data_IF_198408451996
#
_entry.id   IF_198408451996
#
_cell.length_a   1.000
_cell.length_b   1.000
_cell.length_c   1.000
_cell.angle_alpha   90.00
_cell.angle_beta   90.00
_cell.angle_gamma   90.00
#
_symmetry.space_group_name_H-M   'P 1'
#
loop_
_entity.id
_entity.type
_entity.pdbx_description
1 polymer ?
#
# COMPACT_ATOMS: atom_id res chain seq x y z
N UNK A 1 62.30 19.20 45.34
CA UNK A 1 62.00 17.80 45.24
C UNK A 1 60.25 17.64 44.82
N UNK A 2 59.75 18.70 45.13
CA UNK A 2 58.20 18.35 44.87
C UNK A 2 57.63 18.95 43.25
N UNK A 3 58.32 19.83 42.05
CA UNK A 3 58.49 19.99 41.66
C UNK A 3 58.99 18.44 40.17
N UNK A 4 59.66 17.88 40.26
CA UNK A 4 60.21 16.89 39.61
C UNK A 4 59.25 15.72 39.24
N UNK A 5 58.75 15.40 40.49
CA UNK A 5 57.63 14.54 40.61
C UNK A 5 56.22 14.92 40.07
N UNK A 6 55.74 15.89 40.31
CA UNK A 6 54.90 16.48 39.15
C UNK A 6 55.00 16.56 37.84
N UNK A 7 56.50 16.53 37.30
CA UNK A 7 56.52 16.57 35.78
C UNK A 7 56.54 15.26 35.62
N UNK A 8 56.80 14.12 36.25
CA UNK A 8 56.91 12.66 35.70
C UNK A 8 55.70 12.25 36.15
N UNK A 9 54.81 12.70 36.61
CA UNK A 9 53.01 12.25 36.97
C UNK A 9 52.77 12.73 35.50
N UNK A 10 52.75 14.11 35.31
CA UNK A 10 51.91 14.83 34.53
C UNK A 10 52.41 13.82 33.12
N UNK A 11 54.09 13.41 32.58
CA UNK A 11 54.09 12.68 31.47
C UNK A 11 53.99 11.45 31.48
N UNK A 12 53.60 10.87 32.79
CA UNK A 12 53.04 9.02 32.63
C UNK A 12 51.08 9.50 32.52
N UNK A 13 50.76 10.89 32.64
CA UNK A 13 49.26 10.40 32.53
C UNK A 13 48.86 10.77 31.23
N UNK A 14 49.53 11.81 30.15
CA UNK A 14 50.85 11.80 29.11
C UNK A 14 50.64 10.79 28.00
N UNK A 15 51.50 9.87 28.80
CA UNK A 15 51.63 8.52 28.12
C UNK A 15 50.29 7.72 27.98
N UNK A 16 49.38 7.65 28.87
CA UNK A 16 48.17 6.68 29.38
C UNK A 16 47.48 7.53 28.36
N UNK A 17 47.01 8.57 27.86
CA UNK A 17 46.14 9.19 27.30
C UNK A 17 46.14 8.99 25.74
N UNK A 18 47.73 9.02 25.37
CA UNK A 18 48.12 8.60 24.24
C UNK A 18 47.89 7.02 24.10
N UNK A 19 48.27 6.03 24.88
CA UNK A 19 48.17 5.03 24.27
C UNK A 19 46.57 4.15 24.34
N UNK A 20 45.65 4.99 25.25
CA UNK A 20 43.92 4.69 25.19
C UNK A 20 43.72 5.55 23.56
N UNK A 21 44.17 6.45 23.35
CA UNK A 21 43.57 7.13 22.02
C UNK A 21 43.97 6.11 20.98
N UNK A 22 45.57 5.53 21.04
CA UNK A 22 46.22 4.33 19.90
C UNK A 22 44.92 3.50 19.87
N UNK A 23 44.42 3.02 20.97
CA UNK A 23 44.28 1.62 21.45
C UNK A 23 42.42 1.97 20.72
N UNK A 24 41.53 3.24 20.82
CA UNK A 24 40.44 3.68 20.16
C UNK A 24 40.80 3.22 18.52
N UNK A 25 41.85 4.34 18.07
CA UNK A 25 42.12 4.07 16.93
C UNK A 25 42.11 2.98 16.02
N UNK A 26 43.26 2.49 16.68
CA UNK A 26 43.35 0.85 16.42
C UNK A 26 41.84 -0.11 16.28
N UNK A 27 41.15 0.04 17.13
CA UNK A 27 39.77 -0.70 17.79
C UNK A 27 38.90 0.36 16.43
N UNK A 28 38.58 1.07 15.89
CA UNK A 28 38.08 1.71 15.13
C UNK A 28 38.34 1.85 13.36
N UNK A 29 39.71 1.52 13.25
CA UNK A 29 40.40 0.80 12.15
C UNK A 29 40.18 -1.05 12.23
N UNK A 30 40.21 -1.15 13.05
CA UNK A 30 39.16 -3.01 12.95
C UNK A 30 38.23 -3.18 12.44
N UNK A 31 37.20 -2.27 12.97
CA UNK A 31 36.56 -2.50 12.81
C UNK A 31 35.76 -1.69 11.29
N UNK A 32 36.51 -0.62 10.82
CA UNK A 32 36.20 0.16 9.25
C UNK A 32 36.70 -1.08 8.50
N UNK A 33 37.60 -2.06 8.17
CA UNK A 33 38.48 -2.88 8.06
C UNK A 33 37.95 -3.95 7.99
N UNK A 34 37.28 -4.58 9.04
CA UNK A 34 36.74 -6.30 9.01
C UNK A 34 35.43 -6.07 8.39
N UNK A 35 34.90 -7.06 7.49
CA UNK A 35 33.93 -6.91 6.71
C UNK A 35 33.04 -7.64 7.88
N UNK A 36 33.80 -8.48 9.19
CA UNK A 36 32.76 -8.85 10.33
C UNK A 36 33.02 -8.70 11.33
N UNK A 37 32.19 -8.06 12.29
CA UNK A 37 32.37 -7.82 13.40
C UNK A 37 31.37 -8.36 14.70
N UNK A 38 32.09 -9.32 15.80
CA UNK A 38 31.57 -10.38 16.57
C UNK A 38 30.44 -11.79 15.53
N UNK A 39 30.84 -11.69 13.98
CA UNK A 39 30.01 -12.99 13.63
C UNK A 39 29.59 -12.21 12.41
N UNK A 40 28.75 -10.73 12.83
CA UNK A 40 27.81 -10.40 12.15
C UNK A 40 28.96 -9.77 10.87
N UNK A 41 28.21 -10.01 9.33
CA UNK A 41 28.62 -9.01 8.22
C UNK A 41 27.56 -7.86 7.92
N UNK A 42 28.57 -6.72 8.54
CA UNK A 42 28.06 -5.17 8.49
C UNK A 42 27.55 -4.77 7.34
N UNK A 43 28.12 -5.59 6.37
CA UNK A 43 27.56 -4.71 5.10
C UNK A 43 26.56 -5.32 4.63
N UNK A 44 26.34 -6.73 4.91
CA UNK A 44 25.33 -7.71 4.85
C UNK A 44 23.64 -7.23 5.85
N UNK A 45 24.35 -6.79 7.16
CA UNK A 45 23.35 -5.80 8.05
C UNK A 45 23.03 -4.48 7.81
N UNK A 46 23.93 -4.10 7.42
CA UNK A 46 23.67 -2.82 6.51
C UNK A 46 22.90 -2.85 5.70
N UNK A 47 22.79 -3.63 4.54
CA UNK A 47 21.92 -3.60 3.30
C UNK A 47 20.81 -4.70 3.47
N UNK A 48 20.97 -5.49 4.95
CA UNK A 48 19.36 -5.87 5.43
C UNK A 48 18.08 -5.17 5.75
N UNK A 49 19.16 -3.76 6.85
CA UNK A 49 18.14 -2.57 7.20
C UNK A 49 17.82 -1.86 6.12
N UNK A 50 18.75 -1.52 5.15
CA UNK A 50 17.96 -0.67 4.30
C UNK A 50 17.30 -1.68 2.94
N UNK A 51 17.26 -2.26 2.99
CA UNK A 51 16.57 -3.05 1.82
C UNK A 51 15.37 -3.23 2.18
N UNK A 52 14.48 -2.73 1.55
CA UNK A 52 12.70 -2.69 1.47
C UNK A 52 12.09 -3.82 0.57
N UNK A 53 11.53 -4.72 0.85
CA UNK A 53 10.66 -5.50 0.01
C UNK A 53 9.42 -5.11 -0.84
N UNK A 54 8.66 -4.40 -1.67
CA UNK A 54 7.18 -4.10 -2.09
C UNK A 54 6.76 -5.26 -2.60
N UNK A 55 5.73 -5.88 -2.52
CA UNK A 55 4.87 -7.37 -3.15
C UNK A 55 4.37 -6.37 -4.24
N UNK A 56 4.16 -6.68 -5.30
CA UNK A 56 3.56 -6.47 -6.84
C UNK A 56 2.50 -7.46 -6.93
N UNK A 57 1.25 -6.77 -6.30
CA UNK A 57 0.39 -7.77 -6.22
C UNK A 57 -0.21 -8.29 -7.91
N UNK A 58 -0.36 -9.85 -8.10
CA UNK A 58 -1.05 -9.96 -9.18
C UNK A 58 -2.92 -9.44 -9.22
N UNK A 59 -3.08 -9.06 -10.35
CA UNK A 59 -4.50 -9.32 -11.13
C UNK A 59 -5.32 -10.48 -10.72
N UNK A 60 -6.40 -10.60 -10.00
CA UNK A 60 -7.28 -11.80 -10.14
C UNK A 60 -7.91 -11.95 -11.30
N UNK A 61 -8.51 -13.13 -11.60
CA UNK A 61 -8.45 -13.17 -13.19
C UNK A 61 -10.12 -13.09 -13.03
N UNK A 62 -10.57 -12.83 -14.38
CA UNK A 62 -12.64 -12.52 -14.23
C UNK A 62 -13.34 -13.64 -14.26
N UNK A 63 -14.32 -13.84 -14.13
CA UNK A 63 -15.29 -14.86 -14.20
C UNK A 63 -16.77 -14.37 -15.52
N UNK A 64 -16.56 -15.03 -16.04
CA UNK A 64 -17.38 -14.58 -17.36
C UNK A 64 -18.76 -15.73 -17.62
N UNK A 65 -19.44 -15.33 -17.72
CA UNK A 65 -20.94 -15.89 -18.24
C UNK A 65 -20.58 -17.05 -19.73
N UNK A 66 -21.50 -17.81 -20.19
CA UNK A 66 -21.29 -18.53 -21.61
C UNK A 66 -21.48 -17.67 -22.21
N UNK A 67 -21.44 -16.39 -22.58
CA UNK A 67 -21.88 -15.36 -23.49
C UNK A 67 -20.89 -14.03 -23.18
N UNK A 68 -20.11 -14.21 -22.60
CA UNK A 68 -18.83 -13.55 -22.35
C UNK A 68 -18.89 -12.21 -21.53
N UNK A 69 -20.46 -12.11 -21.14
CA UNK A 69 -21.00 -11.41 -19.38
C UNK A 69 -19.75 -11.19 -18.54
N UNK A 70 -19.79 -10.16 -17.83
CA UNK A 70 -18.41 -10.02 -16.82
C UNK A 70 -19.02 -10.38 -15.85
N UNK A 71 -19.17 -11.48 -14.76
CA UNK A 71 -20.21 -11.82 -13.27
C UNK A 71 -19.18 -11.15 -12.78
N UNK A 72 -18.25 -11.28 -12.43
CA UNK A 72 -17.15 -10.62 -11.23
C UNK A 72 -15.54 -10.57 -11.89
N UNK A 73 -15.10 -8.94 -11.69
CA UNK A 73 -14.12 -8.33 -12.17
C UNK A 73 -12.94 -8.03 -10.89
N UNK A 74 -11.95 -7.59 -11.01
CA UNK A 74 -10.55 -6.98 -10.69
C UNK A 74 -11.33 -5.39 -10.59
N UNK A 75 -10.90 -4.39 -9.69
CA UNK A 75 -11.32 -2.88 -10.47
C UNK A 75 -9.88 -2.50 -9.06
N UNK A 76 -9.80 -1.07 -9.67
CA UNK A 76 -8.78 -0.53 -8.86
C UNK A 76 -9.81 0.27 -8.29
N UNK A 77 -8.98 0.70 -6.71
CA UNK A 77 -9.99 1.35 -5.75
C UNK A 77 -9.37 2.47 -5.36
N UNK A 78 -9.54 3.62 -4.80
CA UNK A 78 -8.76 4.86 -4.62
C UNK A 78 -9.72 5.74 -3.41
N UNK A 79 -8.36 5.82 -2.42
CA UNK A 79 -8.96 6.65 -1.35
C UNK A 79 -8.59 8.48 -1.46
N UNK A 80 -9.62 9.18 -1.40
CA UNK A 80 -9.76 10.49 -1.55
C UNK A 80 -8.77 11.25 -0.37
N UNK A 81 -7.68 11.91 -0.82
CA UNK A 81 -7.20 12.91 0.14
C UNK A 81 -7.17 14.43 0.04
N UNK A 82 -7.31 14.91 1.03
CA UNK A 82 -7.15 17.15 0.31
C UNK A 82 -5.63 17.14 1.50
N UNK A 83 -4.98 17.57 0.82
CA UNK A 83 -3.67 18.51 1.25
C UNK A 83 -4.21 20.07 2.02
N UNK A 84 -3.88 20.15 3.24
CA UNK A 84 -4.28 21.04 4.27
C UNK A 84 -3.36 22.09 4.70
N UNK A 85 -1.75 21.65 4.82
CA UNK A 85 -0.99 22.34 4.82
C UNK A 85 -0.03 21.97 3.90
N UNK A 86 0.35 21.50 2.80
CA UNK A 86 0.81 21.11 1.72
C UNK A 86 1.75 22.19 1.41
N UNK A 87 3.17 22.65 0.97
CA UNK A 87 4.15 23.33 0.55
C UNK A 87 4.09 24.22 -0.95
N UNK A 88 3.13 23.15 -1.32
CA UNK A 88 2.95 22.70 -3.22
C UNK A 88 1.34 23.48 -3.23
N UNK A 89 0.56 22.67 -3.12
CA UNK A 89 -1.09 23.00 -3.16
C UNK A 89 -2.13 22.16 -2.08
N UNK A 90 -2.62 23.02 -1.39
CA UNK A 90 -3.99 23.24 -0.43
C UNK A 90 -5.48 23.22 -1.09
N UNK A 91 -5.64 22.55 -0.49
CA UNK A 91 -7.31 23.00 -0.53
C UNK A 91 -7.58 24.60 0.26
N UNK A 92 -7.99 25.68 -1.06
CA UNK A 92 -7.99 26.52 -0.70
C UNK A 92 -9.48 27.18 -0.15
N UNK A 93 -10.40 26.72 -1.05
CA UNK A 93 -11.71 26.74 -1.22
C UNK A 93 -12.41 25.79 -0.02
N UNK A 94 -12.58 25.58 1.50
CA UNK A 94 -12.63 24.25 1.55
C UNK A 94 -14.57 24.15 1.80
N UNK A 95 -15.20 25.44 1.87
CA UNK A 95 -16.79 25.44 1.52
C UNK A 95 -17.86 24.94 0.42
N UNK A 96 -16.63 25.22 -0.93
CA UNK A 96 -17.12 25.01 -2.00
C UNK A 96 -16.72 23.57 -2.33
N UNK A 97 -15.58 23.22 -2.01
CA UNK A 97 -14.82 21.64 -2.21
C UNK A 97 -16.03 20.98 -1.69
N UNK A 98 -16.16 20.91 -0.10
CA UNK A 98 -17.13 20.30 0.45
C UNK A 98 -18.58 19.91 0.04
N UNK A 99 -18.92 21.57 -0.44
CA UNK A 99 -20.46 21.34 -1.21
C UNK A 99 -20.34 20.26 -2.31
N UNK A 100 -19.30 20.58 -3.43
CA UNK A 100 -19.29 19.82 -4.36
C UNK A 100 -18.57 18.54 -4.12
N UNK A 101 -17.87 18.00 -3.61
CA UNK A 101 -17.85 16.67 -3.13
C UNK A 101 -18.72 15.76 -2.62
N UNK A 102 -19.79 17.07 -1.55
CA UNK A 102 -20.58 15.70 -0.96
C UNK A 102 -21.77 15.09 -1.17
N UNK A 103 -22.19 15.12 -2.63
CA UNK A 103 -23.06 14.35 -3.43
C UNK A 103 -22.42 13.55 -4.09
N UNK A 104 -21.00 13.58 -4.33
CA UNK A 104 -20.38 12.59 -4.72
C UNK A 104 -19.75 11.66 -4.25
N UNK A 105 -19.13 11.98 -2.84
CA UNK A 105 -19.09 10.90 -1.80
C UNK A 105 -19.90 10.54 -0.66
N UNK A 106 -21.41 10.65 -0.77
CA UNK A 106 -22.75 10.47 -0.25
C UNK A 106 -22.25 10.64 1.30
N UNK A 107 -21.80 12.16 1.21
CA UNK A 107 -21.29 12.42 2.50
C UNK A 107 -22.05 13.84 3.25
N UNK A 108 -22.21 14.55 4.12
CA UNK A 108 -22.95 15.76 4.65
C UNK A 108 -22.03 16.69 4.15
N UNK A 109 -21.76 17.80 3.90
CA UNK A 109 -21.19 19.20 3.73
C UNK A 109 -20.64 19.44 5.01
N UNK A 110 -21.30 19.35 6.43
CA UNK A 110 -20.53 19.25 7.64
C UNK A 110 -19.62 18.54 8.06
N UNK A 111 -19.15 17.57 7.75
CA UNK A 111 -18.84 16.43 7.61
C UNK A 111 -17.54 16.19 6.92
N UNK A 112 -17.47 17.14 5.97
CA UNK A 112 -16.48 16.95 4.94
C UNK A 112 -15.83 18.16 5.58
N UNK A 113 -16.29 19.49 5.80
CA UNK A 113 -16.07 20.77 6.30
C UNK A 113 -15.17 20.58 7.52
N UNK A 114 -15.73 19.38 8.90
CA UNK A 114 -14.72 18.83 10.14
C UNK A 114 -13.68 18.23 9.71
N UNK A 115 -13.50 17.55 8.53
CA UNK A 115 -12.39 16.82 7.64
C UNK A 115 -11.26 18.07 6.95
N UNK A 116 -11.82 18.97 6.59
CA UNK A 116 -11.10 20.10 5.75
C UNK A 116 -10.41 21.15 6.60
N UNK A 117 -10.95 21.14 8.14
CA UNK A 117 -10.86 22.20 9.08
C UNK A 117 -9.72 21.56 9.77
N UNK A 118 -9.45 20.19 9.82
CA UNK A 118 -8.29 19.35 10.79
C UNK A 118 -7.24 20.01 10.51
N UNK A 119 -6.03 20.29 12.00
CA UNK A 119 -4.62 20.92 11.42
C UNK A 119 -3.60 19.78 11.34
N UNK A 120 -3.77 19.36 10.13
CA UNK A 120 -2.94 18.01 9.57
C UNK A 120 -2.07 18.43 7.95
N UNK A 121 -1.01 18.07 7.94
CA UNK A 121 -0.75 17.99 6.28
C UNK A 121 -1.57 17.85 5.33
N UNK A 122 -2.00 16.50 5.57
CA UNK A 122 -2.90 15.53 4.60
C UNK A 122 -4.54 14.82 5.24
N UNK A 123 -5.54 15.05 5.07
CA UNK A 123 -6.45 14.37 5.47
C UNK A 123 -7.40 13.34 4.41
N UNK A 124 -7.70 11.94 4.67
CA UNK A 124 -8.29 11.12 4.37
C UNK A 124 -10.18 11.41 4.02
N UNK A 125 -10.25 11.51 3.29
CA UNK A 125 -12.15 11.99 3.10
C UNK A 125 -13.22 10.87 3.59
N UNK A 126 -12.45 10.14 4.64
CA UNK A 126 -13.38 9.00 5.17
C UNK A 126 -14.85 9.25 5.58
N UNK A 127 -15.97 8.69 5.85
CA UNK A 127 -15.71 7.20 5.10
C UNK A 127 -16.42 7.32 3.29
N UNK A 128 -16.74 8.48 3.25
CA UNK A 128 -17.35 8.18 1.58
C UNK A 128 -16.29 8.10 0.49
N UNK A 129 -14.95 8.60 0.91
CA UNK A 129 -13.77 9.12 -0.40
C UNK A 129 -13.08 7.94 0.24
N UNK A 130 -13.11 6.77 0.79
CA UNK A 130 -12.46 5.43 1.06
C UNK A 130 -13.11 4.57 -0.18
N UNK A 131 -11.99 3.97 -1.11
CA UNK A 131 -12.40 2.74 -1.60
C UNK A 131 -12.87 3.18 -2.58
N UNK A 132 -13.13 4.07 -3.37
CA UNK A 132 -14.14 4.56 -4.51
C UNK A 132 -13.55 4.35 -5.70
N UNK A 133 -14.15 3.96 -6.69
CA UNK A 133 -14.16 3.58 -8.05
C UNK A 133 -13.37 4.43 -9.14
N UNK A 134 -12.75 3.84 -10.50
CA UNK A 134 -12.18 4.64 -11.24
C UNK A 134 -13.36 5.63 -11.46
N UNK A 135 -14.45 5.47 -11.80
CA UNK A 135 -15.81 6.50 -12.64
C UNK A 135 -15.78 7.53 -11.52
N UNK A 136 -15.85 7.15 -10.29
CA UNK A 136 -15.92 8.52 -9.36
C UNK A 136 -14.86 8.99 -9.26
N UNK A 137 -13.66 8.28 -9.02
CA UNK A 137 -12.31 9.17 -9.16
C UNK A 137 -12.13 10.17 -10.33
N UNK A 138 -12.45 9.74 -11.37
CA UNK A 138 -12.62 10.47 -13.15
C UNK A 138 -13.79 11.56 -12.66
N UNK A 139 -14.66 11.82 -12.13
CA UNK A 139 -15.42 13.00 -11.71
C UNK A 139 -15.23 13.52 -11.02
N UNK A 140 -14.56 13.32 -9.99
CA UNK A 140 -13.89 14.60 -9.07
C UNK A 140 -12.63 14.83 -9.59
N UNK A 141 -11.94 14.64 -10.70
CA UNK A 141 -10.82 14.95 -11.12
C UNK A 141 -11.21 15.85 -12.25
N UNK A 142 -12.15 15.65 -12.72
CA UNK A 142 -13.05 16.92 -13.42
C UNK A 142 -13.37 17.85 -13.05
N UNK A 143 -13.34 18.20 -11.98
CA UNK A 143 -13.37 19.11 -11.17
C UNK A 143 -12.69 19.97 -10.78
N UNK A 144 -11.35 19.74 -11.33
CA UNK A 144 -9.75 20.17 -10.63
C UNK A 144 -9.76 20.97 -9.58
N UNK A 145 -10.65 20.41 -8.30
CA UNK A 145 -10.28 21.46 -7.25
C UNK A 145 -9.04 21.20 -6.75
N UNK A 146 -8.32 22.48 -6.07
CA UNK A 146 -6.70 22.29 -5.80
C UNK A 146 -6.77 21.87 -4.13
N UNK A 147 -6.02 20.64 -4.31
CA UNK A 147 -5.15 19.96 -2.65
C UNK A 147 -5.84 18.89 -2.38
N UNK A 148 -7.10 18.57 -3.82
CA UNK A 148 -7.64 16.43 -3.76
C UNK A 148 -6.99 16.39 -4.75
N UNK A 149 -6.02 15.03 -4.04
CA UNK A 149 -5.84 14.08 -4.47
C UNK A 149 -6.12 12.57 -4.25
N UNK A 150 -5.31 11.66 -4.67
CA UNK A 150 -5.93 10.10 -4.94
C UNK A 150 -4.90 8.84 -4.48
N UNK A 151 -4.89 8.82 -3.27
CA UNK A 151 -3.99 7.10 -3.05
C UNK A 151 -4.92 6.51 -3.68
N UNK A 152 -3.76 5.21 -4.67
CA UNK A 152 -4.52 4.17 -4.93
C UNK A 152 -4.26 3.34 -4.00
N UNK A 153 -5.53 2.18 -3.91
CA UNK A 153 -5.32 1.33 -2.90
C UNK A 153 -5.32 0.09 -3.46
N UNK A 154 -5.66 -0.87 -2.49
CA UNK A 154 -5.70 -2.40 -2.90
C UNK A 154 -6.63 -2.50 -3.95
N UNK A 155 -6.28 -3.50 -4.97
CA UNK A 155 -7.71 -4.13 -5.85
C UNK A 155 -8.71 -4.44 -5.01
N UNK A 156 -9.91 -3.85 -5.84
CA UNK A 156 -11.53 -4.68 -5.34
C UNK A 156 -11.06 -5.65 -5.92
N UNK A 157 -12.16 -6.68 -5.22
CA UNK A 157 -13.18 -7.19 -6.42
C UNK A 157 -14.82 -7.08 -6.69
N UNK A 158 -15.34 -6.95 -7.96
CA UNK A 158 -16.50 -6.57 -8.19
C UNK A 158 -17.44 -7.47 -8.45
N UNK A 159 -18.76 -7.30 -8.36
CA UNK A 159 -19.98 -8.78 -8.81
C UNK A 159 -20.78 -7.46 -9.49
N UNK A 160 -20.69 -7.58 -10.71
CA UNK A 160 -21.84 -7.04 -11.84
C UNK A 160 -22.97 -7.15 -11.61
N UNK A 161 -23.36 -8.21 -11.01
CA UNK A 161 -25.13 -8.47 -10.61
C UNK A 161 -25.14 -8.79 -9.46
N UNK A 162 -24.52 -7.95 -8.06
CA UNK A 162 -24.84 -8.12 -7.07
C UNK A 162 -24.68 -9.23 -6.57
N UNK A 163 -26.21 -9.78 -6.09
CA UNK A 163 -26.53 -10.87 -5.41
C UNK A 163 -26.97 -12.08 -6.33
N UNK A 164 -26.53 -12.02 -7.55
CA UNK A 164 -26.65 -12.95 -8.59
C UNK A 164 -25.97 -13.91 -8.39
N UNK A 165 -26.47 -15.49 -8.89
CA UNK A 165 -26.18 -16.30 -8.95
C UNK A 165 -24.59 -16.64 -7.68
N UNK A 166 -24.94 -15.66 -6.56
CA UNK A 166 -24.25 -15.03 -5.34
C UNK A 166 -23.09 -16.68 -4.75
N UNK A 167 -24.52 -18.02 -4.58
CA UNK A 167 -24.10 -19.40 -4.37
C UNK A 167 -23.03 -20.02 -5.30
N UNK A 168 -22.86 -19.85 -5.99
CA UNK A 168 -22.55 -20.66 -6.94
C UNK A 168 -20.85 -19.45 -7.58
N UNK A 169 -21.42 -18.18 -7.64
CA UNK A 169 -19.76 -17.42 -7.67
C UNK A 169 -19.35 -17.14 -6.84
N UNK A 170 -19.76 -17.22 -5.88
CA UNK A 170 -19.17 -16.90 -4.82
C UNK A 170 -18.98 -15.52 -4.18
N UNK A 171 -18.05 -15.46 -3.56
CA UNK A 171 -16.98 -14.13 -3.09
C UNK A 171 -15.79 -14.32 -2.46
N UNK A 172 -15.15 -13.63 -3.12
CA UNK A 172 -13.32 -13.25 -2.29
C UNK A 172 -13.44 -12.31 -1.53
N UNK A 173 -12.28 -12.10 -0.51
CA UNK A 173 -12.16 -11.08 0.28
C UNK A 173 -10.62 -11.15 0.17
N UNK A 174 -10.85 -9.87 1.03
CA UNK A 174 -8.97 -9.15 0.92
C UNK A 174 -8.53 -10.02 2.25
N UNK A 175 -7.54 -11.03 2.58
CA UNK A 175 -6.57 -10.95 3.44
C UNK A 175 -5.88 -9.61 3.81
N UNK A 176 -5.25 -9.91 5.29
CA UNK A 176 -4.54 -8.80 6.01
C UNK A 176 -3.54 -8.52 5.68
N UNK A 177 -2.90 -9.26 4.10
CA UNK A 177 -1.84 -8.52 3.75
C UNK A 177 -1.98 -7.75 2.21
N UNK A 178 -3.15 -7.98 2.47
CA UNK A 178 -4.07 -7.35 0.84
C UNK A 178 -4.15 -8.14 -0.44
N UNK A 179 -4.16 -9.50 0.08
CA UNK A 179 -4.14 -10.22 -1.17
C UNK A 179 -5.63 -10.79 -1.20
N UNK A 180 -6.15 -10.84 -2.17
CA UNK A 180 -7.60 -11.59 -2.85
C UNK A 180 -7.94 -12.72 -2.53
N UNK A 181 -8.69 -13.59 -1.37
CA UNK A 181 -8.87 -14.68 -1.49
C UNK A 181 -9.83 -14.92 -1.85
N UNK A 182 -10.70 -16.06 -2.38
CA UNK A 182 -11.90 -16.93 -2.87
C UNK A 182 -12.23 -17.88 -1.90
N UNK A 183 -13.52 -17.35 -1.30
CA UNK A 183 -13.67 -18.19 0.01
C UNK A 183 -14.93 -19.21 -0.17
N UNK A 184 -16.12 -18.77 -1.15
CA UNK A 184 -17.15 -19.70 -1.78
C UNK A 184 -17.38 -19.41 -2.76
N UNK A 185 -17.82 -20.56 -3.58
CA UNK A 185 -18.41 -20.90 -4.85
C UNK A 185 -17.20 -21.06 -5.93
N UNK A 186 -17.58 -20.64 -7.12
CA UNK A 186 -16.43 -20.85 -7.92
C UNK A 186 -14.94 -19.73 -7.56
N UNK A 187 -15.31 -18.55 -7.16
CA UNK A 187 -13.97 -17.94 -5.92
C UNK A 187 -13.00 -19.00 -5.38
N UNK A 188 -14.36 -19.56 -4.05
CA UNK A 188 -13.16 -20.22 -3.83
C UNK A 188 -12.64 -21.57 -4.24
N UNK A 189 -13.67 -22.00 -5.19
CA UNK A 189 -12.66 -23.75 -5.75
C UNK A 189 -11.83 -23.41 -6.39
N UNK A 190 -11.69 -22.28 -7.39
CA UNK A 190 -10.97 -21.80 -8.35
C UNK A 190 -9.60 -21.01 -7.80
N UNK A 191 -9.52 -20.81 -6.40
CA UNK A 191 -9.30 -19.43 -5.91
C UNK A 191 -7.68 -19.44 -6.57
N UNK A 192 -6.80 -20.96 -6.33
CA UNK A 192 -5.13 -21.18 -7.28
C UNK A 192 -5.37 -20.47 -8.83
N UNK A 193 -6.32 -20.88 -9.57
CA UNK A 193 -6.00 -20.13 -10.68
C UNK A 193 -6.55 -18.55 -11.18
N UNK A 194 -7.59 -18.75 -10.14
CA UNK A 194 -7.93 -17.25 -10.24
C UNK A 194 -6.91 -16.10 -9.79
N UNK A 195 -6.00 -16.21 -8.85
CA UNK A 195 -5.44 -15.57 -7.79
C UNK A 195 -3.94 -14.73 -8.59
N UNK A 196 -3.58 -15.52 -9.43
CA UNK A 196 -2.12 -15.71 -9.90
C UNK A 196 -0.95 -15.94 -8.81
N UNK A 197 0.31 -15.04 -8.85
CA UNK A 197 1.38 -15.29 -8.36
C UNK A 197 1.68 -13.74 -8.04
N UNK A 198 1.83 -13.37 -7.01
CA UNK A 198 2.48 -11.83 -6.55
C UNK A 198 4.18 -11.89 -7.03
N UNK A 199 4.60 -10.80 -7.92
CA UNK A 199 5.63 -10.37 -7.70
C UNK A 199 6.13 -9.59 -6.41
N UNK A 200 7.41 -9.20 -6.55
CA UNK A 200 8.25 -8.29 -5.56
C UNK A 200 8.96 -6.88 -6.14
N UNK A 201 9.30 -5.79 -5.53
CA UNK A 201 10.53 -5.20 -5.80
C UNK A 201 11.05 -4.98 -4.56
N UNK A 202 12.19 -5.71 -4.80
CA UNK A 202 13.42 -4.82 -4.09
C UNK A 202 14.21 -3.56 -4.12
N UNK A 203 14.27 -2.83 -2.93
CA UNK A 203 14.96 -1.62 -3.74
C UNK A 203 15.19 -1.09 -2.02
N UNK A 204 17.12 -0.67 -2.05
CA UNK A 204 17.25 0.28 -0.71
C UNK A 204 16.88 1.94 -0.62
N UNK A 205 16.56 1.69 0.44
CA UNK A 205 15.72 3.02 0.45
C UNK A 205 16.88 3.86 2.10
N UNK A 206 16.16 5.33 2.33
CA UNK A 206 17.23 5.41 3.47
C UNK A 206 16.58 5.26 4.30
N UNK A 207 17.42 5.03 5.37
CA UNK A 207 17.04 5.03 6.99
C UNK A 207 15.92 5.61 7.95
N UNK A 208 16.29 7.15 7.26
CA UNK A 208 15.41 7.93 7.76
C UNK A 208 14.03 8.58 7.18
N UNK A 209 13.74 7.71 6.01
CA UNK A 209 12.72 8.03 5.25
C UNK A 209 12.49 6.88 4.41
N UNK A 210 11.48 6.69 3.95
CA UNK A 210 10.36 5.57 2.80
C UNK A 210 11.26 5.93 1.83
N UNK A 211 12.03 6.71 1.47
CA UNK A 211 12.15 7.09 -0.40
C UNK A 211 13.23 6.15 -0.93
N UNK A 212 13.22 5.68 -1.83
CA UNK A 212 14.23 4.94 -2.53
C UNK A 212 15.06 5.98 -2.71
N UNK A 213 16.44 4.40 -2.54
CA UNK A 213 18.20 5.18 -3.10
C UNK A 213 17.47 5.71 -4.59
N UNK A 214 17.87 6.53 -5.63
CA UNK A 214 18.34 6.63 -7.28
C UNK A 214 19.37 6.16 -7.22
N UNK A 215 19.49 5.06 -8.79
CA UNK A 215 20.87 4.53 -8.87
C UNK A 215 21.05 3.49 -8.40
N UNK A 216 20.43 2.58 -7.18
CA UNK A 216 20.16 1.50 -6.84
C UNK A 216 19.75 0.55 -7.73
N UNK A 217 20.75 -0.58 -8.04
CA UNK A 217 19.80 -2.31 -8.37
C UNK A 217 18.65 -2.68 -7.79
N UNK A 218 17.19 -2.86 -8.67
CA UNK A 218 16.48 -3.06 -7.69
C UNK A 218 16.44 -4.64 -8.38
N UNK A 219 16.31 -5.65 -7.47
CA UNK A 219 15.59 -7.07 -7.89
C UNK A 219 14.02 -7.07 -7.95
N UNK A 220 13.66 -7.46 -9.28
CA UNK A 220 12.23 -7.12 -9.45
C UNK A 220 12.09 -8.28 -10.29
N UNK A 221 10.90 -8.80 -9.65
CA UNK A 221 9.90 -9.89 -10.21
C UNK A 221 8.83 -9.67 -10.16
N UNK A 222 8.37 -9.58 -11.46
CA UNK A 222 6.65 -9.16 -12.00
C UNK A 222 5.95 -10.10 -11.37
N UNK A 223 4.85 -9.19 -11.22
CA UNK A 223 3.43 -10.26 -10.76
C UNK A 223 3.12 -11.36 -12.28
N UNK A 224 2.55 -11.90 -12.34
CA UNK A 224 1.64 -13.28 -12.69
C UNK A 224 0.21 -13.00 -12.62
N UNK A 225 -0.36 -12.72 -13.48
CA UNK A 225 -1.64 -12.10 -13.42
C UNK A 225 -2.71 -13.61 -13.21
N UNK A 226 -3.76 -13.97 -12.29
CA UNK A 226 -4.26 -15.20 -12.63
C UNK A 226 -5.53 -15.29 -13.53
N UNK A 227 -5.88 -16.57 -14.42
CA UNK A 227 -6.43 -16.57 -15.53
C UNK A 227 -8.05 -16.36 -15.62
N UNK A 228 -8.43 -15.92 -16.46
CA UNK A 228 -10.15 -16.11 -16.69
C UNK A 228 -10.53 -17.20 -16.25
N UNK A 229 -12.40 -17.26 -15.99
CA UNK A 229 -12.54 -18.64 -16.15
C UNK A 229 -14.15 -18.17 -16.81
N UNK A 230 -14.68 -18.55 -17.61
CA UNK A 230 -15.67 -18.87 -18.18
C UNK A 230 -16.74 -19.95 -18.10
N UNK A 231 -18.29 -19.47 -17.67
CA UNK A 231 -18.82 -20.52 -16.80
C UNK A 231 -19.88 -21.22 -18.07
N UNK A 232 -20.16 -21.87 -17.87
CA UNK A 232 -21.95 -22.41 -18.98
C UNK A 232 -22.79 -21.63 -18.23
N UNK A 233 -22.85 -21.01 -17.15
CA UNK A 233 -23.88 -20.17 -17.15
C UNK A 233 -24.62 -19.08 -17.58
N UNK A 234 -25.82 -19.10 -18.14
CA UNK A 234 -25.96 -18.11 -18.82
C UNK A 234 -26.77 -16.81 -18.04
N UNK A 235 -26.71 -15.55 -17.97
CA UNK A 235 -26.43 -14.35 -16.97
C UNK A 235 -28.48 -14.26 -17.21
N UNK A 236 -29.11 -14.00 -18.91
CA UNK A 236 -30.35 -13.74 -18.95
C UNK A 236 -31.28 -15.10 -18.27
N UNK A 237 -31.02 -16.30 -18.60
CA UNK A 237 -31.74 -17.46 -18.13
C UNK A 237 -31.58 -17.34 -16.54
N UNK A 238 -30.45 -17.61 -16.05
CA UNK A 238 -29.88 -17.05 -14.53
C UNK A 238 -31.04 -16.22 -13.74
N UNK A 239 -30.95 -14.83 -14.29
CA UNK A 239 -31.77 -13.86 -14.10
C UNK A 239 -33.38 -14.17 -14.03
N UNK A 240 -33.72 -14.73 -14.94
CA UNK A 240 -35.49 -15.48 -15.08
C UNK A 240 -35.92 -16.00 -14.02
N UNK A 241 -34.71 -17.06 -14.00
CA UNK A 241 -35.21 -18.49 -12.93
C UNK A 241 -34.97 -17.81 -11.53
N UNK A 242 -34.52 -16.70 -10.92
CA UNK A 242 -34.27 -16.46 -9.60
C UNK A 242 -35.61 -15.08 -9.62
N UNK A 243 -36.00 -14.90 -10.39
CA UNK A 243 -37.36 -13.74 -10.29
C UNK A 243 -38.61 -14.80 -10.54
N UNK A 244 -38.48 -15.58 -10.84
CA UNK A 244 -39.51 -16.58 -10.62
C UNK A 244 -39.27 -17.24 -9.78
N UNK A 245 -38.50 -17.72 -9.11
CA UNK A 245 -38.22 -17.91 -7.17
C UNK A 245 -38.68 -16.97 -6.72
N UNK A 246 -38.32 -16.26 -6.37
CA UNK A 246 -38.48 -14.40 -5.73
C UNK A 246 -39.86 -14.36 -5.74
N UNK A 247 -40.83 -14.25 -6.64
CA UNK A 247 -42.15 -14.09 -6.53
C UNK A 247 -43.13 -14.77 -5.89
N UNK A 248 -42.29 -16.60 -6.28
CA UNK A 248 -43.46 -17.84 -5.43
C UNK A 248 -43.37 -17.51 -3.64
N UNK A 249 -42.33 -16.81 -3.32
CA UNK A 249 -42.38 -16.41 -1.91
C UNK A 249 -42.94 -15.22 -1.31
N UNK A 250 -43.97 -14.67 -1.70
CA UNK A 250 -44.52 -13.68 -1.52
C UNK A 250 -46.46 -14.92 -1.53
#
# INVERSE_FOLDING_TARGET
MKKRVTVKISKLIILIVAFLFVAIIGKLSYVVLSDKVDGINLQEKASSIATTKKTLYADRGNIYDVNGEELASTVNSYTVIAYLNSNKTNVKDKDYTAEVLAPILNMTKEKLLELLNKNLYQVELRPGGLNISEVVKAKIEKLELPGIDFIKNSKKRYYSKSTFASYIVGYAKMDDEGKLIGELGVEGYYDDILSGTNGYTKYLKYTSSNYKIPNTNEDTKKAKDGSDIYLTIDSSIQLIAEKAVSSMKE
#
